data_IF_496977938555
#
_entry.id   IF_496977938555
#
_cell.length_a   1.000
_cell.length_b   1.000
_cell.length_c   1.000
_cell.angle_alpha   90.00
_cell.angle_beta   90.00
_cell.angle_gamma   90.00
#
_symmetry.space_group_name_H-M   'P 1'
#
loop_
_entity.id
_entity.type
_entity.pdbx_description
1 polymer ?
#
# COMPACT_ATOMS: atom_id res chain seq x y z
N UNK A 1 -25.36 18.00 15.14
CA UNK A 1 -23.93 18.19 15.66
C UNK A 1 -22.93 18.76 14.95
N UNK A 2 -22.22 19.75 14.19
CA UNK A 2 -21.47 19.76 13.41
C UNK A 2 -19.80 19.43 14.11
N UNK A 3 -19.53 18.74 13.82
CA UNK A 3 -17.56 18.51 14.21
C UNK A 3 -17.08 18.80 12.88
N UNK A 4 -16.51 19.79 13.37
CA UNK A 4 -15.76 20.83 11.85
C UNK A 4 -14.05 20.43 12.30
N UNK A 5 -13.18 19.85 11.60
CA UNK A 5 -11.72 19.85 11.36
C UNK A 5 -11.07 20.86 10.77
N UNK A 6 -10.46 21.97 11.74
CA UNK A 6 -9.35 22.96 11.21
C UNK A 6 -7.94 22.23 11.94
N UNK A 7 -7.42 21.67 10.53
CA UNK A 7 -5.96 21.64 10.38
C UNK A 7 -5.25 22.91 9.98
N UNK A 8 -4.62 23.59 10.51
CA UNK A 8 -3.39 24.68 9.66
C UNK A 8 -2.40 23.95 10.17
N UNK A 9 -1.41 23.61 9.87
CA UNK A 9 -0.20 23.31 10.11
C UNK A 9 0.97 24.13 8.98
N UNK A 10 1.48 24.86 9.61
CA UNK A 10 2.96 25.93 8.01
C UNK A 10 4.06 25.39 9.21
N UNK A 11 4.95 24.81 8.89
CA UNK A 11 6.20 25.42 9.85
C UNK A 11 7.35 25.09 7.94
N UNK A 12 8.34 25.86 8.84
CA UNK A 12 9.13 26.52 7.52
C UNK A 12 9.85 25.56 6.67
N UNK A 13 9.56 25.42 5.15
CA UNK A 13 9.76 24.14 4.25
C UNK A 13 11.21 23.97 3.62
N UNK A 14 11.69 23.22 3.38
CA UNK A 14 12.69 22.76 2.63
C UNK A 14 12.75 21.36 1.87
N UNK A 15 12.96 21.38 0.40
CA UNK A 15 12.19 20.20 0.36
C UNK A 15 13.43 18.80 0.28
N UNK A 16 12.40 17.76 -0.08
CA UNK A 16 13.18 16.56 -0.02
C UNK A 16 13.29 15.67 1.37
N UNK A 17 12.36 15.79 2.38
CA UNK A 17 11.97 14.67 3.29
C UNK A 17 11.90 13.26 3.43
N UNK A 18 12.57 12.46 3.62
CA UNK A 18 12.43 11.03 3.73
C UNK A 18 10.73 10.83 4.77
N UNK A 19 10.90 11.82 5.79
CA UNK A 19 10.14 11.35 6.27
C UNK A 19 8.48 11.91 6.32
N UNK A 20 8.48 13.22 4.95
CA UNK A 20 6.96 13.43 4.19
C UNK A 20 7.10 12.35 3.03
N UNK A 21 7.16 11.96 2.69
CA UNK A 21 6.97 10.67 2.11
C UNK A 21 6.83 9.92 2.57
N UNK A 22 6.93 9.60 3.71
CA UNK A 22 6.22 7.97 4.80
C UNK A 22 5.45 8.36 5.06
N UNK A 23 5.02 9.04 5.65
CA UNK A 23 3.60 9.96 6.14
C UNK A 23 3.13 9.57 4.71
N UNK A 24 3.25 10.63 3.68
CA UNK A 24 2.63 10.30 2.41
C UNK A 24 2.01 8.77 1.95
N UNK A 25 3.09 7.75 2.02
CA UNK A 25 2.94 6.05 1.76
C UNK A 25 1.56 5.58 2.76
N UNK A 26 2.16 6.33 4.09
CA UNK A 26 0.75 5.74 5.19
C UNK A 26 -0.89 6.11 4.76
N UNK A 27 -0.87 7.84 4.75
CA UNK A 27 -2.09 8.35 4.11
C UNK A 27 -2.77 7.56 2.88
N UNK A 28 -2.11 7.78 2.05
CA UNK A 28 -2.54 6.40 0.38
C UNK A 28 -2.53 5.10 0.58
N UNK A 29 -1.78 4.82 1.46
CA UNK A 29 -1.91 3.31 1.75
C UNK A 29 -3.81 2.72 1.99
N UNK A 30 -3.88 4.23 3.30
CA UNK A 30 -5.18 4.07 4.01
C UNK A 30 -6.19 3.90 3.07
N UNK A 31 -5.84 5.38 2.50
CA UNK A 31 -6.81 5.06 1.13
C UNK A 31 -6.97 4.32 0.02
N UNK A 32 -6.31 3.16 -0.29
CA UNK A 32 -6.34 1.97 -1.21
C UNK A 32 -6.81 1.23 -0.38
N UNK A 33 -6.89 0.99 1.09
CA UNK A 33 -7.29 0.20 1.69
C UNK A 33 -8.87 0.35 2.19
N UNK A 34 -9.45 1.65 2.19
CA UNK A 34 -10.47 2.03 2.41
C UNK A 34 -11.24 2.08 0.75
N UNK A 35 -10.78 2.03 -0.02
CA UNK A 35 -11.35 2.31 -1.55
C UNK A 35 -11.63 0.26 -1.95
N UNK A 36 -11.01 -0.91 -1.54
CA UNK A 36 -11.05 -1.92 -1.58
C UNK A 36 -12.26 -2.21 -0.71
N UNK A 37 -12.42 -1.51 0.67
CA UNK A 37 -13.95 -2.38 1.91
C UNK A 37 -15.11 -1.50 0.96
N UNK A 38 -14.85 0.01 0.58
CA UNK A 38 -15.91 0.01 -0.72
C UNK A 38 -16.45 -0.56 -1.59
N UNK A 39 -15.45 -1.31 -2.66
CA UNK A 39 -15.61 -2.21 -3.56
C UNK A 39 -16.43 -3.08 -2.94
N UNK A 40 -15.81 -3.84 -1.51
CA UNK A 40 -16.24 -5.37 -1.01
C UNK A 40 -17.96 -4.34 -0.91
N UNK A 41 -18.01 -3.80 -0.08
CA UNK A 41 -19.50 -3.39 -0.19
C UNK A 41 -20.32 -3.53 -0.99
N UNK A 42 -20.09 -2.53 -2.40
CA UNK A 42 -20.57 -3.11 -3.50
C UNK A 42 -21.05 -4.00 -4.10
N UNK A 43 -19.83 -5.01 -4.17
CA UNK A 43 -20.51 -6.19 -4.52
C UNK A 43 -21.47 -7.30 -3.12
N UNK A 44 -21.32 -6.78 -2.02
CA UNK A 44 -22.10 -6.96 -1.41
C UNK A 44 -23.73 -6.30 -0.78
N UNK A 45 -23.76 -5.37 -1.60
CA UNK A 45 -25.14 -4.95 -2.41
C UNK A 45 -25.67 -3.52 -1.22
N UNK A 46 -24.42 -2.79 -0.43
CA UNK A 46 -24.35 -1.60 0.06
C UNK A 46 -25.41 -1.90 1.06
N UNK A 47 -25.38 -2.51 1.77
CA UNK A 47 -26.03 -2.40 3.10
C UNK A 47 -25.41 -1.94 4.82
N UNK A 48 -26.10 -1.67 5.75
CA UNK A 48 -25.02 -1.44 7.03
C UNK A 48 -24.34 -2.28 7.37
N UNK A 49 -25.06 -3.73 7.42
CA UNK A 49 -24.66 -4.91 7.84
C UNK A 49 -23.27 -4.96 7.01
N UNK A 50 -23.25 -4.66 5.80
CA UNK A 50 -22.09 -4.91 5.13
C UNK A 50 -20.94 -3.92 4.83
N UNK A 51 -20.94 -2.99 5.30
CA UNK A 51 -20.22 -1.61 6.06
C UNK A 51 -19.76 -2.44 7.00
N UNK A 52 -20.25 -2.79 8.04
CA UNK A 52 -19.74 -3.52 9.19
C UNK A 52 -18.93 -4.48 9.25
N UNK A 53 -19.16 -5.43 8.20
CA UNK A 53 -18.31 -6.46 8.03
C UNK A 53 -17.23 -5.87 7.23
N UNK A 54 -17.39 -4.86 6.50
CA UNK A 54 -16.08 -4.77 5.55
C UNK A 54 -14.99 -3.90 6.37
N UNK A 55 -15.55 -3.28 7.26
CA UNK A 55 -15.05 -2.73 8.33
C UNK A 55 -13.71 -3.28 9.07
N UNK A 56 -14.44 -4.28 9.32
CA UNK A 56 -13.84 -5.51 10.59
C UNK A 56 -12.79 -6.58 9.37
N UNK A 57 -12.61 -6.50 7.96
CA UNK A 57 -12.08 -7.38 7.35
C UNK A 57 -10.29 -6.69 7.12
N UNK A 58 -9.66 -7.60 7.38
CA UNK A 58 -8.26 -7.88 7.13
C UNK A 58 -8.29 -7.77 5.71
N UNK A 59 -6.92 -7.24 5.23
CA UNK A 59 -6.17 -7.00 3.98
C UNK A 59 -6.75 -8.80 3.12
N UNK A 60 -6.52 -9.43 3.91
CA UNK A 60 -6.25 -10.78 2.61
C UNK A 60 -7.82 -11.32 2.39
N UNK A 61 -8.73 -10.86 3.80
CA UNK A 61 -9.94 -11.04 3.80
C UNK A 61 -10.66 -10.05 2.67
N UNK A 62 -10.72 -8.62 2.43
CA UNK A 62 -10.78 -7.84 1.74
C UNK A 62 -10.43 -8.64 0.48
N UNK A 63 -8.88 -8.67 -0.11
CA UNK A 63 -9.10 -9.31 -1.83
C UNK A 63 -9.90 -11.03 -1.93
N UNK A 64 -9.74 -11.65 -1.09
CA UNK A 64 -10.68 -13.13 -0.87
C UNK A 64 -11.54 -12.71 -1.23
N UNK A 65 -12.62 -11.82 -0.35
CA UNK A 65 -14.06 -11.26 -1.35
C UNK A 65 -14.54 -10.43 -2.43
N UNK A 66 -13.40 -9.84 -2.90
CA UNK A 66 -13.30 -9.16 -4.41
C UNK A 66 -12.77 -10.06 -5.23
N UNK A 67 -12.09 -11.33 -5.04
CA UNK A 67 -11.90 -12.81 -6.07
C UNK A 67 -13.24 -13.76 -5.64
N UNK A 68 -14.05 -13.55 -4.76
CA UNK A 68 -15.08 -14.67 -4.71
C UNK A 68 -16.16 -13.87 -5.33
N UNK A 69 -16.40 -12.42 -4.96
CA UNK A 69 -17.46 -11.68 -6.29
C UNK A 69 -17.06 -11.63 -7.55
N UNK A 70 -15.70 -11.77 -7.96
CA UNK A 70 -15.16 -12.03 -9.47
C UNK A 70 -15.89 -12.66 -10.43
N UNK A 71 -16.63 -14.00 -9.76
CA UNK A 71 -17.13 -14.65 -10.11
C UNK A 71 -18.57 -14.83 -10.64
N UNK A 72 -19.15 -14.24 -9.56
CA UNK A 72 -20.17 -13.60 -10.46
C UNK A 72 -20.99 -13.31 -11.85
N UNK A 73 -21.81 -14.08 -11.93
CA UNK A 73 -22.27 -13.91 -13.98
C UNK A 73 -22.19 -12.37 -14.52
N UNK A 74 -23.00 -11.54 -13.41
CA UNK A 74 -23.45 -10.54 -13.55
C UNK A 74 -22.03 -9.31 -13.42
N UNK A 75 -20.79 -9.96 -12.98
CA UNK A 75 -19.75 -8.94 -13.27
C UNK A 75 -19.04 -9.69 -14.12
N UNK A 76 -19.63 -10.57 -15.16
CA UNK A 76 -17.77 -10.95 -16.59
C UNK A 76 -17.20 -10.14 -16.78
N UNK A 77 -17.39 -8.65 -17.15
CA UNK A 77 -17.20 -7.46 -17.88
C UNK A 77 -15.96 -7.12 -16.97
N UNK A 78 -16.33 -7.07 -15.48
CA UNK A 78 -15.38 -6.07 -14.43
C UNK A 78 -14.28 -7.55 -13.55
N UNK A 79 -14.94 -8.40 -14.06
CA UNK A 79 -14.23 -9.32 -13.33
C UNK A 79 -12.62 -9.76 -13.39
N UNK A 80 -11.87 -9.88 -15.04
CA UNK A 80 -10.88 -9.16 -14.72
C UNK A 80 -9.52 -8.07 -14.35
N UNK A 81 -10.81 -6.76 -14.10
CA UNK A 81 -10.30 -6.14 -13.22
C UNK A 81 -10.30 -5.99 -12.00
N UNK A 82 -11.17 -6.84 -11.34
CA UNK A 82 -11.28 -7.15 -10.12
C UNK A 82 -9.99 -7.78 -9.41
N UNK A 83 -9.68 -9.25 -10.45
CA UNK A 83 -8.57 -9.66 -10.21
C UNK A 83 -7.45 -9.26 -10.31
N UNK A 84 -7.18 -8.13 -11.30
CA UNK A 84 -5.61 -7.59 -11.06
C UNK A 84 -6.07 -6.72 -10.32
N UNK A 85 -6.82 -5.78 -10.17
CA UNK A 85 -6.86 -5.08 -8.34
C UNK A 85 -6.33 -5.84 -7.11
N UNK A 86 -6.64 -7.09 -7.15
CA UNK A 86 -6.44 -7.51 -5.84
C UNK A 86 -4.84 -8.35 -6.27
N UNK A 87 -4.35 -8.72 -7.56
CA UNK A 87 -2.92 -8.76 -7.70
C UNK A 87 -1.73 -7.80 -7.30
N UNK A 88 -2.37 -6.43 -7.58
CA UNK A 88 -1.69 -4.64 -7.31
C UNK A 88 -1.65 -4.68 -5.35
N UNK A 89 -2.82 -5.11 -5.41
CA UNK A 89 -3.23 -4.50 -3.87
C UNK A 89 -2.01 -6.02 -3.14
N UNK A 90 -2.03 -6.49 -3.17
CA UNK A 90 -1.15 -7.81 -2.81
C UNK A 90 -0.05 -7.13 -2.90
N UNK A 91 1.18 -7.44 -4.02
CA UNK A 91 1.95 -6.78 -4.30
C UNK A 91 2.17 -5.85 -3.33
N UNK A 92 1.61 -4.46 -3.62
CA UNK A 92 1.82 -3.07 -2.74
C UNK A 92 1.68 -3.50 -1.48
N UNK A 93 0.62 -4.33 -0.56
CA UNK A 93 0.80 -5.17 0.82
C UNK A 93 1.94 -5.73 1.32
N UNK A 94 3.29 -5.80 -0.10
CA UNK A 94 4.01 -6.48 0.51
C UNK A 94 5.07 -5.25 0.42
N UNK A 95 5.05 -4.34 -0.28
CA UNK A 95 6.22 -3.04 -0.02
C UNK A 95 5.59 -2.57 0.88
N UNK A 96 4.45 -2.21 1.43
CA UNK A 96 3.84 -1.55 2.77
C UNK A 96 4.75 -2.24 3.77
N UNK A 97 4.48 -3.81 4.11
CA UNK A 97 4.88 -4.49 5.15
C UNK A 97 6.44 -4.24 5.16
N UNK A 98 7.48 -3.74 4.32
CA UNK A 98 8.71 -4.26 3.96
C UNK A 98 9.38 -2.47 4.26
N UNK A 99 8.36 -1.57 3.66
CA UNK A 99 8.70 0.18 4.20
C UNK A 99 8.20 0.42 5.38
N UNK A 100 6.79 0.33 5.25
CA UNK A 100 6.44 1.33 6.76
C UNK A 100 6.35 0.54 7.97
N UNK A 101 6.60 -0.79 7.99
CA UNK A 101 6.59 -1.74 9.34
C UNK A 101 8.14 -2.12 9.15
N UNK A 102 9.56 -2.08 7.94
CA UNK A 102 10.26 -2.74 7.87
C UNK A 102 11.25 -1.27 8.72
N UNK A 103 11.36 0.04 8.72
CA UNK A 103 11.95 0.78 8.81
C UNK A 103 12.53 0.64 10.40
N UNK A 104 13.46 0.55 10.64
CA UNK A 104 14.10 0.77 12.16
C UNK A 104 15.04 1.79 12.57
N UNK A 105 16.25 2.29 11.33
CA UNK A 105 16.86 3.35 11.61
C UNK A 105 16.90 4.33 10.35
N UNK A 106 17.25 5.20 10.24
CA UNK A 106 17.87 6.04 9.46
C UNK A 106 19.29 6.57 9.71
N UNK A 107 19.99 6.72 8.64
CA UNK A 107 21.35 7.35 8.65
C UNK A 107 21.78 7.72 7.20
N UNK A 108 23.04 8.52 7.16
CA UNK A 108 23.62 9.34 6.02
C UNK A 108 24.29 8.14 5.30
N UNK A 109 23.88 8.15 4.04
CA UNK A 109 24.77 6.73 3.16
C UNK A 109 24.97 7.88 1.59
N UNK A 110 26.43 7.99 1.27
CA UNK A 110 26.59 8.91 0.49
C UNK A 110 26.32 10.64 0.38
N UNK A 111 25.80 11.35 1.47
CA UNK A 111 25.52 12.29 1.56
C UNK A 111 23.74 12.41 1.17
N UNK A 112 23.32 11.43 1.37
CA UNK A 112 21.91 10.67 1.03
C UNK A 112 21.16 10.42 2.46
N UNK A 113 19.69 10.76 2.91
CA UNK A 113 19.38 10.04 4.04
C UNK A 113 18.73 8.36 3.32
N UNK A 114 18.75 7.64 3.92
CA UNK A 114 18.97 6.48 3.37
C UNK A 114 17.79 5.69 4.79
N UNK A 115 16.63 5.26 4.44
CA UNK A 115 16.59 3.77 5.25
C UNK A 115 16.91 2.73 5.53
N UNK A 116 16.95 1.72 6.96
CA UNK A 116 17.77 0.62 6.67
C UNK A 116 16.39 0.20 7.38
N UNK A 117 16.17 -1.17 7.09
CA UNK A 117 15.24 -2.23 6.95
C UNK A 117 15.45 -3.74 8.00
N UNK A 118 14.65 -3.29 9.39
CA UNK A 118 14.80 -4.16 10.07
C UNK A 118 12.80 -5.29 10.24
N UNK A 119 13.23 -6.38 9.66
CA UNK A 119 12.35 -7.58 9.18
C UNK A 119 11.83 -8.38 10.94
N UNK A 120 10.54 -8.78 11.55
CA UNK A 120 10.61 -10.06 12.13
C UNK A 120 9.66 -10.80 11.47
N UNK A 121 10.28 -12.01 11.35
CA UNK A 121 9.85 -12.96 10.26
C UNK A 121 8.68 -13.84 11.52
N UNK A 122 7.87 -14.56 10.80
CA UNK A 122 6.38 -14.84 10.90
C UNK A 122 6.80 -16.13 12.34
N UNK A 123 8.05 -16.07 12.67
CA UNK A 123 8.65 -17.56 14.10
C UNK A 123 9.29 -16.65 15.05
N UNK A 124 9.16 -14.98 14.94
CA UNK A 124 9.55 -14.20 15.99
C UNK A 124 10.75 -13.69 15.87
N UNK A 125 11.98 -14.19 15.03
CA UNK A 125 13.28 -13.99 14.67
C UNK A 125 13.29 -12.79 13.71
N UNK A 126 13.93 -11.39 14.48
CA UNK A 126 14.27 -10.24 13.96
C UNK A 126 15.69 -10.46 12.82
N UNK A 127 15.24 -9.99 11.77
CA UNK A 127 16.56 -10.18 10.69
C UNK A 127 17.09 -9.24 10.39
N UNK A 128 18.32 -8.57 10.18
CA UNK A 128 18.50 -7.29 9.91
C UNK A 128 18.34 -7.46 8.24
N UNK A 129 17.78 -6.83 6.99
CA UNK A 129 18.12 -6.81 6.10
C UNK A 129 18.54 -5.23 5.63
N UNK A 130 19.87 -5.75 4.95
CA UNK A 130 20.58 -4.24 4.78
C UNK A 130 20.38 -3.96 3.16
N UNK A 131 19.24 -4.06 2.64
CA UNK A 131 19.41 -2.92 1.45
C UNK A 131 18.91 -1.49 2.10
N UNK A 132 20.02 -0.60 1.34
CA UNK A 132 19.63 0.75 1.76
C UNK A 132 18.57 1.02 0.61
N UNK A 133 17.59 1.68 1.58
CA UNK A 133 16.38 2.21 1.20
C UNK A 133 16.36 3.76 1.02
N UNK A 134 16.32 4.18 -0.22
CA UNK A 134 15.87 5.38 -0.54
C UNK A 134 15.02 6.43 -0.75
N UNK A 135 15.00 7.71 -0.61
CA UNK A 135 13.95 8.58 -1.28
C UNK A 135 13.03 8.29 -2.39
N UNK A 136 13.81 8.05 -3.24
CA UNK A 136 13.12 7.71 -4.81
C UNK A 136 12.36 5.89 -4.23
N UNK A 137 12.59 5.16 -3.96
CA UNK A 137 12.01 3.94 -3.55
C UNK A 137 10.57 4.29 -3.56
N UNK A 138 10.56 5.20 -2.09
CA UNK A 138 9.20 5.48 -1.41
C UNK A 138 8.47 6.22 -2.84
N UNK A 139 9.19 7.06 -3.65
CA UNK A 139 8.10 7.79 -4.83
C UNK A 139 7.67 7.09 -5.40
N UNK A 140 8.41 5.89 -6.18
CA UNK A 140 8.08 4.50 -6.93
C UNK A 140 6.46 4.08 -6.28
N UNK A 141 6.94 3.76 -4.91
CA UNK A 141 5.62 3.37 -4.10
C UNK A 141 4.39 3.96 -4.37
N UNK A 142 5.18 5.27 -4.13
CA UNK A 142 3.63 6.43 -3.70
C UNK A 142 3.12 6.75 -5.30
N UNK A 143 3.81 6.29 -5.95
CA UNK A 143 3.24 6.54 -7.53
C UNK A 143 2.12 5.19 -7.47
N UNK A 144 2.60 3.84 -7.27
CA UNK A 144 2.01 2.63 -6.98
C UNK A 144 0.99 2.51 -6.38
N UNK A 145 0.75 3.58 -5.43
CA UNK A 145 -0.60 3.43 -4.63
C UNK A 145 -1.23 4.53 -5.25
N UNK A 146 -1.07 5.37 -6.23
CA UNK A 146 -2.08 6.80 -6.80
C UNK A 146 -2.27 6.03 -7.72
N UNK A 147 -2.05 5.34 -8.62
CA UNK A 147 -2.47 4.48 -10.12
C UNK A 147 -3.33 3.05 -9.32
N UNK A 148 -2.88 2.46 -7.92
CA UNK A 148 -3.81 1.47 -7.32
C UNK A 148 -5.16 2.26 -6.94
N UNK A 149 -5.23 3.24 -6.19
CA UNK A 149 -6.43 4.13 -5.84
C UNK A 149 -7.32 5.06 -6.82
N UNK A 150 -6.56 5.54 -8.08
CA UNK A 150 -7.45 5.53 -9.55
C UNK A 150 -8.09 4.19 -10.15
N UNK A 151 -7.44 3.39 -10.65
CA UNK A 151 -7.96 2.09 -10.66
C UNK A 151 -8.91 1.72 -9.66
N UNK A 152 -8.69 1.56 -8.64
CA UNK A 152 -9.96 1.09 -7.43
C UNK A 152 -10.94 2.08 -7.85
N UNK A 153 -11.22 3.31 -8.07
CA UNK A 153 -12.78 4.09 -8.52
C UNK A 153 -12.84 4.12 -9.63
N UNK A 154 -12.30 4.03 -10.57
CA UNK A 154 -12.87 3.56 -11.57
C UNK A 154 -13.47 2.42 -11.83
N UNK A 155 -13.03 0.93 -11.13
CA UNK A 155 -13.86 -0.17 -10.96
C UNK A 155 -15.33 0.63 -10.02
N UNK A 156 -15.28 1.11 -8.94
CA UNK A 156 -15.88 1.28 -8.19
C UNK A 156 -17.36 2.22 -8.95
N UNK A 157 -16.93 2.97 -9.74
CA UNK A 157 -17.75 3.73 -10.67
C UNK A 157 -18.41 2.58 -11.91
N UNK A 158 -17.70 1.31 -12.65
CA UNK A 158 -18.29 0.80 -13.22
C UNK A 158 -18.64 -0.38 -12.54
N UNK A 159 -18.84 -0.48 -11.26
CA UNK A 159 -19.48 -0.94 -10.47
C UNK A 159 -21.26 -0.59 -10.30
N UNK A 160 -21.72 0.98 -10.66
CA UNK A 160 -22.26 1.94 -10.49
C UNK A 160 -22.56 2.66 -8.74
N UNK A 161 -21.69 2.81 -8.45
CA UNK A 161 -20.96 4.01 -7.47
C UNK A 161 -21.62 5.53 -8.08
N UNK A 162 -21.70 6.29 -7.19
CA UNK A 162 -21.82 7.16 -7.47
C UNK A 162 -21.36 8.67 -6.21
N UNK A 163 -21.63 9.85 -6.18
CA UNK A 163 -21.16 10.55 -5.05
C UNK A 163 -20.26 11.61 -5.50
N UNK A 164 -20.28 12.50 -4.99
CA UNK A 164 -19.26 13.80 -5.12
C UNK A 164 -17.86 13.49 -4.47
N UNK A 165 -17.44 12.57 -3.86
CA UNK A 165 -16.53 12.08 -2.81
C UNK A 165 -15.78 11.16 -4.32
N UNK A 166 -16.31 10.03 -5.14
CA UNK A 166 -15.86 9.39 -6.12
C UNK A 166 -15.76 9.80 -7.07
N UNK A 167 -16.76 11.63 -7.45
CA UNK A 167 -16.10 12.12 -8.43
C UNK A 167 -14.98 12.78 -8.24
N UNK A 168 -14.73 13.47 -6.71
CA UNK A 168 -13.45 14.12 -6.30
C UNK A 168 -12.18 12.88 -6.87
N UNK A 169 -12.22 11.70 -6.06
CA UNK A 169 -11.55 10.83 -6.62
C UNK A 169 -10.80 10.64 -7.62
N UNK A 170 -12.04 10.26 -8.79
CA UNK A 170 -11.51 10.12 -10.23
C UNK A 170 -10.70 11.26 -10.57
N UNK A 171 -11.29 12.74 -10.68
CA UNK A 171 -10.17 14.02 -10.51
C UNK A 171 -8.55 13.63 -10.29
N UNK A 172 -8.66 13.76 -9.23
CA UNK A 172 -7.36 13.61 -8.46
C UNK A 172 -6.48 12.62 -8.97
N UNK A 173 -6.82 10.79 -8.91
CA UNK A 173 -6.18 10.07 -9.34
C UNK A 173 -6.28 9.97 -11.03
N UNK A 174 -7.11 10.57 -11.70
CA UNK A 174 -6.77 10.87 -13.20
C UNK A 174 -7.40 8.96 -13.56
N UNK A 175 -8.64 8.71 -12.40
CA UNK A 175 -9.06 7.03 -12.93
C UNK A 175 -9.64 6.97 -13.59
N UNK A 176 -8.98 5.48 -14.09
CA UNK A 176 -9.48 5.10 -15.57
C UNK A 176 -9.07 3.10 -15.71
N UNK A 177 -10.23 2.56 -16.09
CA UNK A 177 -10.55 1.07 -16.13
C UNK A 177 -8.71 0.72 -16.90
N UNK A 178 -8.10 1.17 -17.63
CA UNK A 178 -6.84 1.19 -18.44
C UNK A 178 -6.10 -0.06 -17.28
N UNK A 179 -5.67 -1.13 -17.24
CA UNK A 179 -5.23 -2.11 -15.95
C UNK A 179 -3.67 -1.40 -15.47
N UNK A 180 -3.20 -1.15 -14.79
CA UNK A 180 -1.97 -0.10 -14.03
C UNK A 180 -0.80 -1.37 -14.65
N UNK A 181 0.24 -0.69 -14.82
CA UNK A 181 1.12 -1.99 -14.47
C UNK A 181 2.17 -2.17 -13.12
N UNK A 182 1.54 -3.41 -12.52
CA UNK A 182 1.88 -3.36 -11.22
C UNK A 182 3.71 -3.84 -10.86
N UNK A 183 4.62 -2.98 -9.78
CA UNK A 183 5.90 -3.39 -9.75
C UNK A 183 6.13 -4.98 -9.66
N UNK A 184 7.07 -5.30 -9.85
CA UNK A 184 8.17 -6.34 -9.57
C UNK A 184 7.59 -6.92 -8.39
N UNK A 185 7.63 -8.30 -7.82
CA UNK A 185 7.26 -8.88 -6.25
C UNK A 185 8.77 -8.53 -5.56
N UNK A 186 8.90 -7.53 -4.70
CA UNK A 186 10.03 -7.36 -3.64
C UNK A 186 10.67 -8.67 -3.81
N UNK A 187 12.40 -8.36 -4.06
CA UNK A 187 12.82 -9.60 -3.98
C UNK A 187 13.25 -9.42 -2.42
N UNK A 188 13.17 -10.63 -1.93
CA UNK A 188 13.64 -10.93 -0.66
C UNK A 188 14.86 -11.61 -0.38
N UNK A 189 15.81 -10.94 0.55
CA UNK A 189 17.44 -11.43 0.09
C UNK A 189 16.96 -13.22 0.58
N UNK A 190 17.58 -14.15 -0.31
CA UNK A 190 17.39 -15.30 0.56
C UNK A 190 18.47 -15.71 1.89
N UNK A 191 17.92 -16.93 2.58
CA UNK A 191 17.76 -16.82 4.07
C UNK A 191 19.22 -17.08 4.21
N UNK A 192 20.33 -17.83 3.15
CA UNK A 192 21.64 -18.35 3.48
C UNK A 192 22.29 -16.91 3.80
N UNK A 193 21.71 -16.09 2.80
CA UNK A 193 23.28 -14.54 2.63
C UNK A 193 23.08 -13.72 3.68
N UNK A 194 22.07 -13.84 4.93
CA UNK A 194 21.69 -13.05 6.17
C UNK A 194 22.51 -12.87 7.07
N UNK A 195 23.57 -13.88 7.43
CA UNK A 195 24.75 -14.10 8.37
C UNK A 195 25.88 -13.79 7.86
N UNK A 196 26.61 -13.07 7.18
CA UNK A 196 28.38 -13.03 6.02
C UNK A 196 28.44 -11.56 6.46
N UNK A 197 27.80 -10.94 7.03
CA UNK A 197 28.32 -9.63 7.60
C UNK A 197 29.40 -9.93 9.18
N UNK A 198 30.44 -9.75 8.36
CA UNK A 198 31.67 -10.25 9.25
C UNK A 198 31.64 -9.72 10.98
N UNK A 199 31.51 -10.58 11.81
CA UNK A 199 32.26 -10.24 13.09
C UNK A 199 33.72 -9.94 12.71
N UNK A 200 34.17 -8.53 12.93
CA UNK A 200 36.12 -8.66 12.97
C UNK A 200 36.61 -10.11 13.54
N UNK A 201 37.27 -10.44 12.94
CA UNK A 201 38.57 -11.74 13.99
C UNK A 201 39.37 -10.72 14.60
N UNK A 202 38.80 -10.73 15.94
CA UNK A 202 39.49 -10.62 16.83
C UNK A 202 39.33 -11.62 18.03
N UNK A 203 40.34 -12.27 17.82
CA UNK A 203 41.25 -12.93 19.20
C UNK A 203 41.51 -14.45 18.34
N UNK A 204 42.27 -14.98 17.83
CA UNK A 204 43.35 -16.11 17.68
C UNK A 204 44.95 -15.09 17.58
N UNK A 205 45.75 -14.94 18.11
CA UNK A 205 47.14 -14.46 18.15
C UNK A 205 47.42 -13.73 19.80
#
# INVERSE_FOLDING_TARGET
MDISFNYRVKPPWRPSDLAEQFMSAIIFWNQAEASLKQIVQLLLGQSYVSLAVSAEMGNRSLTQAIEAGSRLDELKEIAPHLQHLCKGFVLLLGYRNFYIHGIYATEIHNGERVARILSVDGKGKARIFNPTFESKDLRVFITHLHSLIGYSAAIQKALGADGDGLGNMIKAYQASLIKPVWPPQLKRVPTNLQAQVNRPLEAQG
#
